data_IF_981821951281
#
_entry.id   IF_981821951281
#
_cell.length_a   1.000
_cell.length_b   1.000
_cell.length_c   1.000
_cell.angle_alpha   90.00
_cell.angle_beta   90.00
_cell.angle_gamma   90.00
#
_symmetry.space_group_name_H-M   'P 1'
#
loop_
_entity.id
_entity.type
_entity.pdbx_description
1 polymer ?
#
# COMPACT_ATOMS: atom_id res chain seq x y z
N UNK A 1 -7.25 -12.13 19.20
CA UNK A 1 -7.53 -10.65 18.78
C UNK A 1 -9.03 -9.93 19.91
N UNK A 2 -9.41 -9.21 20.50
CA UNK A 2 -10.65 -8.59 21.49
C UNK A 2 -11.69 -9.09 20.46
N UNK A 3 -12.82 -9.40 20.74
CA UNK A 3 -14.10 -9.63 20.10
C UNK A 3 -14.37 -8.17 19.62
N UNK A 4 -14.25 -6.86 20.29
CA UNK A 4 -14.60 -5.62 19.79
C UNK A 4 -14.00 -5.29 18.53
N UNK A 5 -12.85 -5.93 18.49
CA UNK A 5 -11.76 -5.81 17.02
C UNK A 5 -12.44 -6.49 16.04
N UNK A 6 -13.05 -7.81 15.97
CA UNK A 6 -13.26 -8.56 14.67
C UNK A 6 -14.42 -7.92 14.87
N UNK A 7 -15.51 -7.13 15.14
CA UNK A 7 -16.50 -6.68 15.11
C UNK A 7 -16.07 -5.33 13.81
N UNK A 8 -15.36 -4.55 14.58
CA UNK A 8 -15.05 -3.65 13.71
C UNK A 8 -14.42 -3.85 12.20
N UNK A 9 -13.32 -4.67 12.20
CA UNK A 9 -13.13 -5.19 11.12
C UNK A 9 -13.92 -5.88 9.96
N UNK A 10 -15.06 -6.38 10.92
CA UNK A 10 -16.51 -6.86 9.66
C UNK A 10 -17.05 -5.81 9.34
N UNK A 11 -17.22 -4.81 10.33
CA UNK A 11 -17.91 -3.73 9.82
C UNK A 11 -17.51 -3.06 8.49
N UNK A 12 -16.31 -2.97 8.53
CA UNK A 12 -15.18 -1.99 7.49
C UNK A 12 -14.91 -2.80 6.26
N UNK A 13 -15.00 -4.17 6.90
CA UNK A 13 -15.39 -4.98 5.47
C UNK A 13 -16.38 -4.76 4.44
N UNK A 14 -17.63 -4.91 5.57
CA UNK A 14 -19.04 -4.66 4.90
C UNK A 14 -19.28 -2.87 4.11
N UNK A 15 -18.34 -1.96 4.74
CA UNK A 15 -18.23 -0.36 3.91
C UNK A 15 -17.53 -0.86 2.44
N UNK A 16 -16.36 -1.62 2.39
CA UNK A 16 -15.27 -1.42 1.22
C UNK A 16 -16.24 -2.20 0.60
N UNK A 17 -17.27 -3.66 0.86
CA UNK A 17 -17.22 -4.37 -0.17
C UNK A 17 -18.70 -3.88 -1.22
N UNK A 18 -18.84 -2.56 -0.21
CA UNK A 18 -19.79 -1.68 -1.49
C UNK A 18 -19.30 -1.20 -2.33
N UNK A 19 -17.96 -1.16 -2.90
CA UNK A 19 -17.02 -0.17 -3.73
C UNK A 19 -15.99 -1.61 -4.48
N UNK A 20 -15.67 -2.85 -3.95
CA UNK A 20 -15.01 -3.35 -4.48
C UNK A 20 -15.18 -4.67 -4.44
N UNK A 21 -15.02 -5.56 -5.28
CA UNK A 21 -15.41 -7.03 -4.43
C UNK A 21 -13.83 -7.68 -4.32
N UNK A 22 -14.12 -8.59 -3.26
CA UNK A 22 -12.71 -9.58 -2.92
C UNK A 22 -13.42 -10.51 -1.83
N UNK A 23 -12.68 -11.76 -1.73
CA UNK A 23 -13.12 -12.96 -1.04
C UNK A 23 -12.71 -11.98 0.35
N UNK A 24 -13.96 -12.36 1.25
CA UNK A 24 -14.16 -11.57 2.69
C UNK A 24 -12.51 -12.09 3.48
N UNK A 25 -12.24 -13.53 3.76
CA UNK A 25 -11.43 -13.73 4.16
C UNK A 25 -9.80 -13.39 4.27
N UNK A 26 -9.73 -12.49 2.78
CA UNK A 26 -8.94 -11.93 2.29
C UNK A 26 -8.99 -10.20 2.61
N UNK A 27 -10.19 -9.79 1.96
CA UNK A 27 -10.10 -8.72 3.04
C UNK A 27 -10.41 -8.08 4.33
N UNK A 28 -10.70 -8.74 5.12
CA UNK A 28 -10.52 -9.07 6.31
C UNK A 28 -9.11 -9.44 7.14
N UNK A 29 -7.63 -9.84 6.49
CA UNK A 29 -7.04 -9.72 6.49
C UNK A 29 -6.22 -8.52 6.32
N UNK A 30 -6.63 -7.62 4.98
CA UNK A 30 -6.12 -6.89 4.78
C UNK A 30 -6.76 -5.64 5.64
N UNK A 31 -7.74 -5.83 6.29
CA UNK A 31 -8.44 -4.11 6.61
C UNK A 31 -7.93 -4.91 8.21
N UNK A 32 -8.02 -5.69 8.74
CA UNK A 32 -7.38 -6.41 10.14
C UNK A 32 -5.66 -5.51 10.30
N UNK A 33 -5.12 -6.16 9.06
CA UNK A 33 -3.49 -5.72 8.91
C UNK A 33 -3.29 -4.12 9.45
N UNK A 34 -4.33 -3.04 8.25
CA UNK A 34 -4.12 -1.79 8.46
C UNK A 34 -4.87 -1.14 9.77
N UNK A 35 -5.66 -1.86 10.14
CA UNK A 35 -6.52 -1.17 11.58
C UNK A 35 -5.41 -1.09 12.63
N UNK A 36 -4.84 -2.82 12.84
CA UNK A 36 -3.47 -3.17 14.06
C UNK A 36 -2.31 -2.27 13.73
N UNK A 37 -1.93 -1.91 12.31
CA UNK A 37 -0.92 -0.77 11.80
C UNK A 37 -1.48 0.63 12.40
N UNK A 38 -2.39 0.73 12.60
CA UNK A 38 -2.65 2.22 12.63
C UNK A 38 -2.88 2.62 13.96
N UNK A 39 -3.38 1.19 14.98
CA UNK A 39 -3.87 1.57 16.19
C UNK A 39 -2.37 0.97 17.38
N UNK A 40 -1.46 0.81 16.36
CA UNK A 40 -0.30 0.65 17.17
C UNK A 40 -0.09 -0.61 17.68
N UNK A 41 -1.33 -1.77 17.30
CA UNK A 41 -1.83 -3.28 18.28
C UNK A 41 -0.66 -4.30 17.32
N UNK A 42 0.55 -4.25 17.50
CA UNK A 42 1.38 -5.49 17.64
C UNK A 42 1.97 -6.16 18.37
N UNK A 43 1.79 -7.49 19.17
CA UNK A 43 2.06 -7.54 20.48
C UNK A 43 3.45 -7.91 20.86
N UNK A 44 4.33 -8.58 19.55
CA UNK A 44 5.48 -8.88 19.68
C UNK A 44 6.26 -9.32 18.66
N UNK A 45 5.79 -8.81 17.01
CA UNK A 45 6.49 -9.20 15.92
C UNK A 45 6.67 -7.69 15.02
N UNK A 46 7.75 -7.69 14.37
CA UNK A 46 8.25 -6.39 13.61
C UNK A 46 6.82 -6.58 12.78
N UNK A 47 5.79 -5.67 12.82
CA UNK A 47 4.67 -5.87 11.69
C UNK A 47 5.09 -5.55 10.29
N UNK A 48 3.94 -7.13 8.95
CA UNK A 48 4.47 -6.85 7.91
C UNK A 48 4.73 -4.98 7.09
N UNK A 49 5.81 -4.97 6.40
CA UNK A 49 6.17 -3.70 5.84
C UNK A 49 5.58 -3.48 4.06
N UNK A 50 5.25 -4.51 3.51
CA UNK A 50 4.66 -4.39 2.50
C UNK A 50 3.37 -5.39 2.19
N UNK A 51 3.08 -4.99 1.47
CA UNK A 51 1.65 -5.61 0.60
C UNK A 51 1.97 -5.75 -0.80
N UNK A 52 1.60 -6.57 -1.91
CA UNK A 52 1.87 -6.61 -3.04
C UNK A 52 0.59 -7.07 -3.61
N UNK A 53 -0.34 -6.19 -4.37
CA UNK A 53 -1.68 -6.96 -5.44
C UNK A 53 -1.22 -6.84 -6.72
N UNK A 54 -1.16 -8.44 -6.98
CA UNK A 54 -0.96 -8.90 -8.41
C UNK A 54 -2.25 -9.38 -9.04
N UNK A 55 -1.84 -10.01 -10.20
CA UNK A 55 -3.06 -10.06 -11.03
C UNK A 55 -3.63 -9.73 -12.04
N UNK A 56 -4.59 -10.06 -13.01
CA UNK A 56 -4.67 -9.51 -14.59
C UNK A 56 -4.78 -7.56 -14.19
N UNK A 57 -4.52 -7.25 -15.18
CA UNK A 57 -5.32 -5.66 -15.35
C UNK A 57 -6.47 -5.74 -14.95
N UNK A 58 -7.29 -4.89 -14.62
CA UNK A 58 -8.57 -4.50 -14.25
C UNK A 58 -8.92 -5.23 -13.36
N UNK A 59 -8.68 -6.07 -12.27
CA UNK A 59 -9.48 -6.35 -11.20
C UNK A 59 -9.44 -5.29 -10.02
N UNK A 60 -8.99 -3.84 -10.22
CA UNK A 60 -9.48 -3.19 -9.22
C UNK A 60 -8.49 -2.84 -8.42
N UNK A 61 -6.98 -3.43 -8.02
CA UNK A 61 -6.09 -3.01 -7.55
C UNK A 61 -6.08 -1.48 -7.13
N UNK A 62 -5.71 -0.66 -7.80
CA UNK A 62 -5.89 0.60 -7.74
C UNK A 62 -6.78 1.39 -6.72
N UNK A 63 -8.12 1.07 -7.06
CA UNK A 63 -9.43 0.95 -6.09
C UNK A 63 -9.29 0.81 -5.42
N UNK A 64 -8.83 -0.67 -4.96
CA UNK A 64 -8.82 -1.15 -3.91
C UNK A 64 -8.00 -0.62 -3.01
N UNK A 65 -6.66 -0.18 -2.90
CA UNK A 65 -5.81 0.70 -1.94
C UNK A 65 -6.59 2.18 -2.40
N UNK A 66 -7.17 2.97 -2.84
CA UNK A 66 -7.80 4.41 -3.10
C UNK A 66 -9.05 4.29 -1.79
N UNK A 67 -9.93 2.69 -2.14
CA UNK A 67 -11.15 2.64 -1.31
C UNK A 67 -10.62 2.28 0.34
N UNK A 68 -9.56 1.61 0.56
CA UNK A 68 -8.85 1.46 2.04
C UNK A 68 -8.46 2.66 2.99
N UNK A 69 -7.52 3.51 1.72
CA UNK A 69 -7.23 4.62 2.29
C UNK A 69 -8.30 4.99 3.23
N UNK A 70 -9.60 5.63 2.27
CA UNK A 70 -10.73 6.48 2.76
C UNK A 70 -11.50 5.79 3.54
N UNK A 71 -11.73 4.69 3.72
CA UNK A 71 -12.67 3.83 4.59
C UNK A 71 -12.09 3.43 5.73
N UNK A 72 -11.07 3.47 6.06
CA UNK A 72 -10.72 3.06 7.26
C UNK A 72 -9.66 4.33 8.10
N UNK A 73 -9.76 5.73 7.60
CA UNK A 73 -9.44 6.69 8.32
C UNK A 73 -8.32 6.34 8.50
N UNK A 74 -7.09 5.68 7.28
CA UNK A 74 -5.62 6.18 7.57
C UNK A 74 -5.23 7.41 6.67
N UNK A 75 -3.74 7.31 6.78
CA UNK A 75 -3.29 8.73 6.25
C UNK A 75 -3.35 8.57 4.85
N UNK A 76 -3.34 9.31 4.06
CA UNK A 76 -3.41 9.70 2.61
C UNK A 76 -2.50 8.78 2.10
N UNK A 77 -2.35 8.00 1.21
CA UNK A 77 -1.07 7.45 0.26
C UNK A 77 -0.07 8.00 -0.20
N UNK A 78 0.98 8.18 -0.37
CA UNK A 78 2.28 8.97 -0.69
C UNK A 78 1.87 7.97 -2.00
N UNK A 79 1.17 8.43 -3.24
CA UNK A 79 0.39 7.75 -4.52
C UNK A 79 2.14 7.91 -5.25
N UNK A 80 2.65 6.37 -5.95
CA UNK A 80 4.28 6.67 -6.92
C UNK A 80 3.24 5.63 -8.07
N UNK A 81 3.32 6.29 -9.08
CA UNK A 81 3.46 5.65 -10.85
C UNK A 81 4.40 5.43 -11.17
N UNK A 82 4.70 4.25 -11.52
CA UNK A 82 6.11 3.17 -11.82
C UNK A 82 6.71 3.96 -12.90
N UNK A 83 5.98 4.51 -13.82
CA UNK A 83 6.40 5.24 -15.01
C UNK A 83 6.90 6.85 -14.55
N UNK A 84 6.02 7.35 -13.68
CA UNK A 84 6.56 8.39 -13.18
C UNK A 84 7.93 9.09 -12.50
N UNK A 85 8.30 7.73 -11.79
CA UNK A 85 9.70 7.67 -11.29
C UNK A 85 10.99 7.43 -12.28
N UNK A 86 10.53 6.99 -13.33
CA UNK A 86 11.78 6.65 -14.39
C UNK A 86 11.90 7.65 -15.25
N UNK A 87 13.34 8.12 -15.31
CA UNK A 87 13.79 9.51 -15.76
C UNK A 87 15.13 9.17 -16.70
N UNK A 88 14.91 9.60 -17.59
CA UNK A 88 16.12 9.18 -18.88
C UNK A 88 17.41 9.97 -17.83
N UNK A 89 17.28 11.14 -17.30
CA UNK A 89 18.54 11.42 -16.84
C UNK A 89 18.92 10.92 -15.72
N UNK A 90 20.42 10.06 -15.49
CA UNK A 90 20.66 9.36 -14.03
C UNK A 90 21.13 10.38 -12.96
N UNK A 91 20.63 9.70 -12.22
CA UNK A 91 20.25 9.61 -10.28
C UNK A 91 18.90 10.66 -10.27
N UNK A 92 18.22 11.08 -11.19
CA UNK A 92 17.14 11.61 -11.08
C UNK A 92 16.00 10.84 -10.38
N UNK A 93 15.38 9.48 -10.40
CA UNK A 93 14.43 8.92 -10.17
C UNK A 93 15.04 7.92 -8.78
N UNK A 94 16.25 7.65 -8.20
CA UNK A 94 16.64 7.82 -6.96
C UNK A 94 17.07 8.66 -6.03
N UNK A 95 16.93 10.10 -6.49
CA UNK A 95 16.51 11.55 -5.97
C UNK A 95 15.18 11.01 -6.06
N UNK A 96 14.05 11.51 -6.39
CA UNK A 96 12.90 11.74 -6.69
C UNK A 96 11.99 10.30 -5.54
N UNK A 97 13.20 8.70 -5.64
CA UNK A 97 12.30 7.87 -4.53
C UNK A 97 12.93 8.37 -3.13
N UNK A 98 14.03 8.75 -2.84
CA UNK A 98 15.20 9.54 -1.38
C UNK A 98 13.67 10.67 -1.40
N UNK A 99 13.26 11.60 -1.92
CA UNK A 99 12.78 12.63 -1.65
C UNK A 99 11.03 11.86 -1.29
N UNK A 100 10.59 11.09 -1.91
CA UNK A 100 9.52 10.28 -1.34
C UNK A 100 9.65 9.61 0.04
N UNK A 101 10.34 9.16 0.45
CA UNK A 101 10.81 8.08 1.53
C UNK A 101 10.83 9.38 2.65
N UNK A 102 11.49 9.91 2.67
CA UNK A 102 11.96 11.41 3.49
C UNK A 102 10.08 11.99 3.43
N UNK A 103 8.94 12.22 2.77
CA UNK A 103 7.86 12.83 3.00
C UNK A 103 7.64 11.21 3.77
N UNK A 104 7.41 10.36 3.37
CA UNK A 104 6.86 9.13 4.51
C UNK A 104 7.39 9.10 5.68
N UNK A 105 8.64 9.39 6.20
CA UNK A 105 9.13 9.80 7.45
C UNK A 105 8.77 10.46 7.99
N UNK A 106 8.33 11.95 7.77
CA UNK A 106 7.95 12.93 8.08
C UNK A 106 6.20 12.72 8.67
N UNK A 107 5.60 12.25 7.38
CA UNK A 107 3.84 11.71 7.82
C UNK A 107 4.01 10.67 8.70
N UNK A 108 4.76 9.71 9.19
CA UNK A 108 4.56 8.46 9.85
C UNK A 108 4.96 9.50 11.18
N UNK A 109 6.00 10.48 11.69
CA UNK A 109 5.92 11.08 12.76
C UNK A 109 5.23 12.05 13.41
N UNK A 110 4.12 12.09 12.65
CA UNK A 110 3.24 13.22 12.64
C UNK A 110 2.22 12.17 12.87
N UNK A 111 1.62 11.62 12.08
CA UNK A 111 0.48 10.96 11.98
C UNK A 111 0.37 9.27 12.53
N UNK A 112 1.61 9.15 13.06
CA UNK A 112 2.34 7.59 13.58
C UNK A 112 2.05 6.27 12.73
N UNK A 113 1.66 6.72 10.87
CA UNK A 113 1.48 5.51 10.11
C UNK A 113 2.13 6.65 8.91
N UNK A 114 2.42 6.05 8.01
CA UNK A 114 2.85 6.42 6.56
C UNK A 114 2.60 5.18 5.52
N UNK A 115 2.09 5.27 4.61
CA UNK A 115 1.40 4.94 3.73
C UNK A 115 1.91 5.13 2.50
N UNK A 116 2.69 3.99 1.43
CA UNK A 116 3.62 4.77 0.49
C UNK A 116 3.19 3.86 -0.50
N UNK A 117 2.17 3.44 -2.00
CA UNK A 117 2.01 3.12 -2.66
C UNK A 117 2.24 3.13 -4.38
N UNK A 118 2.62 2.38 -4.46
CA UNK A 118 3.35 2.08 -6.11
C UNK A 118 2.72 1.14 -7.26
N UNK A 119 1.86 2.23 -7.66
CA UNK A 119 1.05 1.17 -8.90
C UNK A 119 1.94 1.09 -9.72
N UNK A 120 1.78 0.28 -10.97
CA UNK A 120 2.40 -0.40 -11.76
C UNK A 120 4.06 -0.51 -11.36
N UNK A 121 4.58 -1.43 -10.35
CA UNK A 121 5.51 -1.70 -9.99
C UNK A 121 6.44 -2.28 -10.85
N UNK A 122 5.62 -3.13 -11.55
CA UNK A 122 6.49 -3.86 -12.85
C UNK A 122 7.79 -2.72 -13.45
N UNK A 123 7.09 -1.56 -14.16
CA UNK A 123 7.75 -0.61 -14.20
C UNK A 123 8.83 -0.31 -14.42
N UNK A 124 9.31 -0.37 -12.33
CA UNK A 124 10.29 0.01 -11.90
C UNK A 124 11.22 -1.19 -11.55
N UNK A 125 10.53 -2.64 -11.26
CA UNK A 125 11.23 -3.74 -11.62
C UNK A 125 11.32 -4.40 -12.04
N UNK A 126 11.58 -4.54 -13.44
CA UNK A 126 11.17 -5.03 -14.91
C UNK A 126 12.04 -6.54 -14.38
N UNK A 127 11.77 -7.68 -14.85
CA UNK A 127 12.72 -8.89 -14.38
C UNK A 127 13.99 -8.58 -15.58
N UNK A 128 15.07 -9.20 -14.53
CA UNK A 128 16.64 -8.79 -15.40
C UNK A 128 16.34 -9.93 -16.27
N UNK A 129 16.05 -10.28 -16.97
CA UNK A 129 16.22 -11.55 -18.03
C UNK A 129 15.46 -10.58 -19.18
N UNK A 130 14.57 -9.67 -18.94
CA UNK A 130 13.76 -8.98 -20.02
C UNK A 130 15.01 -7.55 -20.41
N UNK A 131 15.74 -6.96 -19.37
CA UNK A 131 16.54 -6.22 -19.64
C UNK A 131 17.74 -6.57 -20.48
N UNK A 132 17.66 -6.85 -21.79
CA UNK A 132 18.96 -5.98 -22.51
C UNK A 132 19.59 -5.14 -21.99
N UNK A 133 20.97 -5.39 -20.94
CA UNK A 133 21.64 -3.63 -21.01
C UNK A 133 21.66 -2.86 -22.12
N UNK A 134 21.52 -1.72 -22.28
CA UNK A 134 22.17 -0.95 -23.45
C UNK A 134 22.89 -0.91 -23.00
N UNK A 135 24.65 -1.48 -23.03
CA UNK A 135 25.78 -1.06 -23.27
C UNK A 135 26.24 -0.37 -23.79
#
# INVERSE_FOLDING_TARGET
MPNEFREIVKEKVKEIQQEVYIKDEILEKIVGLFLSLRDGRFPSKKPPRGLLFYGPPGTGKTLLMKTLAKKLGTSEPIMIKGPEIISQYYGKSEAKLRQIFTLAKERAEEENLAIIFIDELDSLAPRRDITKGEL
#
